data_IF_491907454429
#
_entry.id   IF_491907454429
#
_cell.length_a   1.000
_cell.length_b   1.000
_cell.length_c   1.000
_cell.angle_alpha   90.00
_cell.angle_beta   90.00
_cell.angle_gamma   90.00
#
_symmetry.space_group_name_H-M   'P 1'
#
loop_
_entity.id
_entity.type
_entity.pdbx_description
1 polymer ?
#
# COMPACT_ATOMS: atom_id res chain seq x y z
N UNK A 1 -7.79 1.32 33.86
CA UNK A 1 -6.43 1.48 33.04
C UNK A 1 -7.41 1.65 31.27
N UNK A 2 -7.09 2.37 30.72
CA UNK A 2 -7.27 2.63 29.44
C UNK A 2 -6.91 1.29 28.50
N UNK A 3 -7.35 0.60 28.17
CA UNK A 3 -6.87 -0.74 26.99
C UNK A 3 -6.28 -0.13 25.61
N UNK A 4 -5.49 0.33 25.48
CA UNK A 4 -5.29 0.42 24.52
C UNK A 4 -4.83 -0.31 22.78
N UNK A 5 -5.53 -0.21 21.86
CA UNK A 5 -5.53 -1.19 20.86
C UNK A 5 -4.23 -1.73 20.78
N UNK A 6 -4.07 -3.21 19.77
CA UNK A 6 -2.72 -3.33 19.63
C UNK A 6 -3.02 -3.97 18.15
N UNK A 7 -1.79 -3.80 17.20
CA UNK A 7 -1.58 -4.31 15.96
C UNK A 7 -0.81 -5.09 15.86
N UNK A 8 -0.65 -6.28 14.88
CA UNK A 8 0.69 -6.39 14.49
C UNK A 8 0.54 -6.43 12.86
N UNK A 9 1.23 -5.49 12.34
CA UNK A 9 2.01 -5.76 10.94
C UNK A 9 2.60 -6.66 10.43
N UNK A 10 2.03 -7.21 9.36
CA UNK A 10 2.71 -8.57 9.22
C UNK A 10 3.83 -7.91 7.55
N UNK A 11 4.79 -7.79 7.47
CA UNK A 11 5.42 -7.15 6.29
C UNK A 11 5.50 -5.98 6.73
N UNK A 12 6.27 -5.69 7.60
CA UNK A 12 6.66 -4.36 7.83
C UNK A 12 7.38 -3.83 7.67
N UNK A 13 7.78 -3.18 6.12
CA UNK A 13 8.39 -2.35 5.40
C UNK A 13 8.29 -0.80 5.64
N UNK A 14 8.32 0.06 4.29
CA UNK A 14 8.06 1.64 4.61
C UNK A 14 6.50 1.90 4.65
N UNK A 15 6.15 1.34 3.94
CA UNK A 15 4.40 2.12 4.61
C UNK A 15 4.11 1.33 5.95
N UNK A 16 4.38 -0.04 6.38
CA UNK A 16 4.17 -0.24 7.81
C UNK A 16 4.94 0.30 8.67
N UNK A 17 6.27 0.77 8.71
CA UNK A 17 6.88 1.51 8.97
C UNK A 17 6.56 2.72 9.74
N UNK A 18 5.85 3.91 8.83
CA UNK A 18 4.80 4.70 8.98
C UNK A 18 3.54 4.49 9.63
N UNK A 19 2.71 3.83 9.30
CA UNK A 19 1.88 3.27 9.87
C UNK A 19 2.13 3.07 11.43
N UNK A 20 2.90 2.03 11.76
CA UNK A 20 3.16 2.11 13.51
C UNK A 20 3.58 3.51 13.81
N UNK A 21 4.57 4.13 13.33
CA UNK A 21 4.78 5.22 14.18
C UNK A 21 3.70 6.51 14.30
N UNK A 22 2.09 6.15 12.71
CA UNK A 22 1.51 7.18 13.16
C UNK A 22 0.14 6.02 14.33
N UNK A 23 0.45 5.40 14.67
CA UNK A 23 -0.38 4.58 15.85
C UNK A 23 0.15 4.33 16.60
N UNK A 24 1.19 4.52 17.20
CA UNK A 24 2.13 4.59 17.89
C UNK A 24 1.98 6.14 18.92
N UNK A 25 2.11 6.79 18.05
CA UNK A 25 1.40 8.57 18.21
C UNK A 25 -0.05 8.41 18.74
N UNK A 26 -0.86 8.05 18.43
CA UNK A 26 -1.89 7.42 18.86
C UNK A 26 -2.31 6.51 20.21
N UNK A 27 -1.21 6.35 21.23
CA UNK A 27 -1.78 5.24 21.72
C UNK A 27 -1.42 3.52 21.43
N UNK A 28 -1.46 3.59 20.35
CA UNK A 28 -1.41 1.70 19.95
C UNK A 28 -0.53 1.49 20.60
N UNK A 29 -0.31 -0.25 20.73
CA UNK A 29 0.58 -1.13 20.72
C UNK A 29 1.21 -1.88 19.71
N UNK A 30 1.89 -1.70 18.71
CA UNK A 30 2.67 -1.82 17.68
C UNK A 30 3.27 -2.85 17.40
N UNK A 31 3.79 -4.33 16.70
CA UNK A 31 4.12 -5.26 16.84
C UNK A 31 5.07 -5.06 14.97
N UNK A 32 5.85 -4.78 14.86
CA UNK A 32 6.27 -4.68 13.59
C UNK A 32 7.25 -6.25 13.34
N UNK A 33 6.60 -7.02 12.15
CA UNK A 33 7.02 -8.15 11.77
C UNK A 33 7.65 -7.92 10.47
N UNK A 34 8.65 -8.59 10.38
CA UNK A 34 9.81 -8.61 9.23
C UNK A 34 10.84 -9.40 9.51
N UNK A 35 11.22 -10.13 8.37
CA UNK A 35 12.91 -11.16 8.66
C UNK A 35 13.95 -10.00 9.52
N UNK A 36 14.20 -8.53 8.44
CA UNK A 36 15.36 -7.70 9.53
C UNK A 36 14.75 -6.59 10.17
N UNK A 37 14.66 -7.23 11.59
CA UNK A 37 14.09 -6.43 12.35
C UNK A 37 15.04 -4.71 12.71
N UNK A 38 16.24 -5.12 12.44
CA UNK A 38 17.05 -3.61 12.31
C UNK A 38 16.54 -2.66 12.17
N UNK A 39 16.03 -2.89 10.46
CA UNK A 39 15.54 -1.53 9.62
C UNK A 39 14.28 -1.55 9.72
N UNK A 40 13.55 -2.03 11.31
CA UNK A 40 12.31 -1.54 12.28
C UNK A 40 12.86 -0.01 12.86
N UNK A 41 11.57 1.20 13.09
CA UNK A 41 12.20 2.11 13.90
C UNK A 41 12.02 1.36 15.35
N UNK A 42 12.87 1.91 16.43
CA UNK A 42 13.26 1.50 17.26
C UNK A 42 12.32 1.41 18.90
N UNK A 43 10.91 2.29 18.07
CA UNK A 43 10.01 2.42 18.72
C UNK A 43 8.56 1.23 18.73
N UNK A 44 8.67 1.01 17.58
CA UNK A 44 8.39 -0.46 17.23
C UNK A 44 8.43 -1.72 17.86
N UNK A 45 7.95 -2.91 18.69
CA UNK A 45 7.42 -3.78 19.03
C UNK A 45 8.12 -4.48 17.59
N UNK A 46 9.64 -5.31 18.08
CA UNK A 46 10.05 -6.51 16.88
C UNK A 46 9.56 -7.60 17.13
N UNK A 47 9.11 -7.69 16.10
CA UNK A 47 8.69 -9.52 15.51
C UNK A 47 9.49 -9.91 14.46
N UNK A 48 10.68 -10.39 14.84
CA UNK A 48 11.54 -11.42 13.88
C UNK A 48 10.48 -12.75 13.28
N UNK A 49 10.18 -12.29 11.96
CA UNK A 49 9.76 -13.87 11.37
C UNK A 49 9.93 -13.66 9.84
N UNK A 50 9.87 -14.94 9.29
CA UNK A 50 9.59 -14.76 8.14
C UNK A 50 8.17 -15.52 7.80
N UNK A 51 7.61 -14.88 6.65
CA UNK A 51 6.14 -15.27 6.31
C UNK A 51 6.30 -16.06 5.14
N UNK A 52 7.54 -16.78 4.78
CA UNK A 52 7.68 -17.76 4.20
C UNK A 52 7.39 -19.32 5.03
N UNK A 53 7.42 -18.75 6.42
CA UNK A 53 7.75 -20.03 7.62
C UNK A 53 6.00 -20.09 7.41
N UNK A 54 5.80 -21.66 8.15
CA UNK A 54 4.29 -22.24 8.49
C UNK A 54 4.43 -22.30 9.90
N UNK A 55 5.53 -22.12 10.33
CA UNK A 55 5.47 -22.28 11.49
C UNK A 55 5.79 -20.73 12.90
N UNK A 56 4.48 -20.87 13.65
CA UNK A 56 4.36 -19.62 14.48
C UNK A 56 5.91 -18.62 14.97
N UNK A 57 6.25 -17.92 14.74
CA UNK A 57 7.34 -17.12 15.18
C UNK A 57 6.99 -17.36 16.78
N UNK A 58 8.23 -17.66 17.82
CA UNK A 58 8.84 -17.57 19.03
C UNK A 58 8.18 -16.04 19.92
N UNK A 59 8.44 -15.48 19.09
CA UNK A 59 7.82 -13.93 19.86
C UNK A 59 6.78 -13.56 19.24
N UNK A 60 5.45 -14.42 18.94
CA UNK A 60 4.64 -14.24 17.89
C UNK A 60 3.68 -13.65 19.74
N UNK A 61 2.84 -12.52 19.80
CA UNK A 61 2.18 -11.57 20.85
C UNK A 61 1.70 -13.19 21.64
N UNK A 62 1.22 -13.70 22.92
CA UNK A 62 0.76 -14.03 23.55
C UNK A 62 -0.76 -14.12 23.40
N UNK A 63 -1.10 -12.70 23.72
CA UNK A 63 -2.27 -11.87 23.70
C UNK A 63 -2.80 -12.19 22.52
N UNK A 64 -3.87 -12.05 22.12
CA UNK A 64 -4.33 -12.02 20.71
C UNK A 64 -4.57 -10.54 20.42
N UNK A 65 -3.60 -10.21 18.71
CA UNK A 65 -3.55 -8.42 18.84
C UNK A 65 -5.02 -8.13 18.67
N UNK A 66 -5.49 -6.93 18.86
CA UNK A 66 -6.96 -6.78 18.10
C UNK A 66 -7.00 -6.26 16.23
N UNK A 67 -5.93 -6.30 15.67
CA UNK A 67 -5.67 -5.57 14.75
C UNK A 67 -4.31 -6.49 14.08
N UNK A 68 -4.76 -6.78 12.45
CA UNK A 68 -3.77 -7.71 11.78
C UNK A 68 -3.81 -6.62 10.61
N UNK A 69 -2.88 -6.13 10.37
CA UNK A 69 -2.33 -5.55 8.57
C UNK A 69 -1.41 -6.27 8.19
N UNK A 70 -1.70 -6.84 7.19
CA UNK A 70 -0.81 -7.35 5.96
C UNK A 70 -0.60 -6.91 4.99
N UNK A 71 0.79 -6.39 4.96
CA UNK A 71 1.01 -5.38 3.96
C UNK A 71 2.51 -5.55 3.43
N UNK A 72 2.90 -6.86 3.25
CA UNK A 72 3.74 -7.24 2.97
C UNK A 72 4.22 -7.30 0.90
N UNK A 73 5.60 -6.98 0.41
CA UNK A 73 6.16 -6.71 -0.78
C UNK A 73 6.65 -8.08 -0.87
N UNK A 74 6.69 -8.59 -2.31
CA UNK A 74 7.48 -9.47 -2.53
C UNK A 74 8.98 -9.05 -2.71
N UNK A 75 10.11 -9.92 -2.72
CA UNK A 75 11.01 -9.65 -3.56
C UNK A 75 11.59 -9.43 -4.53
N UNK A 76 11.07 -10.14 -5.08
CA UNK A 76 11.05 -10.16 -6.65
C UNK A 76 9.87 -9.67 -7.72
N UNK A 77 9.87 -9.44 -8.84
CA UNK A 77 8.80 -9.35 -9.25
C UNK A 77 8.42 -10.61 -10.33
N UNK A 78 8.70 -11.96 -10.15
CA UNK A 78 8.53 -12.69 -10.59
C UNK A 78 6.88 -13.69 -9.93
N UNK A 79 6.36 -14.65 -10.66
CA UNK A 79 5.05 -14.91 -10.13
C UNK A 79 5.35 -15.78 -9.54
N UNK A 80 5.99 -16.37 -9.18
CA UNK A 80 6.41 -17.17 -7.06
C UNK A 80 6.57 -16.63 -6.29
N UNK A 81 7.50 -15.19 -6.28
CA UNK A 81 7.77 -14.48 -5.65
C UNK A 81 6.25 -13.65 -4.92
N UNK A 82 5.30 -13.71 -5.64
CA UNK A 82 3.91 -12.90 -6.03
C UNK A 82 3.18 -13.71 -4.88
N UNK A 83 2.99 -15.38 -5.22
CA UNK A 83 2.50 -16.62 -5.01
C UNK A 83 2.66 -16.53 -3.62
N UNK A 84 4.31 -16.66 -2.91
CA UNK A 84 4.70 -16.86 -1.93
C UNK A 84 4.71 -15.83 -0.71
N UNK A 85 4.08 -15.11 -1.36
CA UNK A 85 4.45 -13.48 -0.47
C UNK A 85 2.83 -12.88 -0.84
N UNK A 86 1.69 -13.25 -1.19
CA UNK A 86 0.71 -12.40 -0.85
C UNK A 86 -0.40 -13.81 -0.76
N UNK A 87 -0.09 -14.94 -1.14
CA UNK A 87 -1.00 -15.92 -0.74
C UNK A 87 -0.55 -17.20 0.01
N UNK A 88 0.69 -17.56 0.10
CA UNK A 88 1.01 -18.37 0.97
C UNK A 88 1.31 -17.65 2.47
N UNK A 89 1.98 -16.56 2.19
CA UNK A 89 2.53 -15.87 3.64
C UNK A 89 1.15 -15.31 4.71
N UNK A 90 0.54 -14.95 3.44
CA UNK A 90 -1.12 -14.70 4.29
C UNK A 90 -1.99 -16.05 5.27
N UNK A 91 -1.87 -17.20 4.06
CA UNK A 91 -1.95 -18.25 4.73
C UNK A 91 -1.21 -18.52 6.36
N UNK A 92 -0.02 -18.76 6.21
CA UNK A 92 0.94 -18.62 7.04
C UNK A 92 0.65 -18.01 8.27
N UNK A 93 0.34 -16.78 8.19
CA UNK A 93 -0.33 -15.47 9.28
C UNK A 93 -1.71 -15.89 10.09
N UNK A 94 -2.42 -16.52 9.16
CA UNK A 94 -3.64 -16.61 9.62
C UNK A 94 -3.75 -17.83 10.21
N UNK A 95 -2.84 -19.15 9.63
CA UNK A 95 -2.48 -20.61 10.34
C UNK A 95 -1.77 -20.16 11.89
N UNK A 96 -1.07 -19.38 11.97
CA UNK A 96 -0.40 -18.94 13.51
C UNK A 96 -1.77 -18.51 14.09
N UNK A 97 -2.71 -17.40 14.09
CA UNK A 97 -3.76 -17.10 14.43
C UNK A 97 -4.32 -18.32 15.20
N UNK A 98 -5.09 -18.89 14.22
CA UNK A 98 -5.74 -20.31 13.90
C UNK A 98 -5.33 -21.30 15.19
N UNK A 99 -3.87 -21.71 14.83
CA UNK A 99 -2.99 -22.45 16.56
C UNK A 99 -3.28 -22.15 17.69
N UNK A 100 -3.24 -20.59 17.64
CA UNK A 100 -2.75 -19.77 19.05
C UNK A 100 -4.34 -19.55 19.53
N UNK A 101 -5.98 -19.94 18.73
CA UNK A 101 -6.37 -19.65 18.74
C UNK A 101 -7.00 -17.95 19.30
N UNK A 102 -6.39 -17.39 18.24
CA UNK A 102 -6.35 -15.61 18.68
C UNK A 102 -7.33 -15.56 16.84
N UNK A 103 -8.16 -14.24 17.66
CA UNK A 103 -8.97 -13.76 16.78
C UNK A 103 -9.02 -12.14 16.56
N UNK A 104 -8.38 -11.77 15.77
CA UNK A 104 -7.90 -10.39 15.66
C UNK A 104 -10.23 -9.55 15.29
N UNK A 105 -10.33 -8.36 16.02
CA UNK A 105 -10.87 -7.66 15.19
C UNK A 105 -11.24 -7.36 14.38
N UNK A 106 -9.82 -7.31 13.36
CA UNK A 106 -10.29 -6.82 11.78
C UNK A 106 -8.84 -6.94 11.38
N UNK A 107 -8.88 -7.53 10.02
CA UNK A 107 -7.91 -7.95 9.28
C UNK A 107 -7.85 -6.77 8.15
N UNK A 108 -6.46 -6.07 8.13
CA UNK A 108 -6.57 -5.14 6.87
C UNK A 108 -5.35 -6.32 6.15
N UNK A 109 -6.09 -6.27 4.19
CA UNK A 109 -4.79 -6.46 3.57
C UNK A 109 -4.55 -5.43 2.74
N UNK A 110 -3.63 -4.86 2.96
CA UNK A 110 -2.84 -4.39 1.27
C UNK A 110 -2.83 -5.19 -0.23
N UNK A 111 -3.24 -4.71 -0.78
CA UNK A 111 -3.62 -5.01 -2.23
C UNK A 111 -3.05 -4.11 -3.21
N UNK A 112 -3.48 -4.08 -4.39
CA UNK A 112 -2.99 -2.80 -5.23
C UNK A 112 -4.48 -3.02 -6.87
N UNK A 113 -4.39 -1.48 -7.23
CA UNK A 113 -5.10 -1.02 -8.06
C UNK A 113 -4.52 -1.63 -9.40
N UNK A 114 -3.52 -2.67 -9.51
CA UNK A 114 -3.45 -3.61 -10.67
C UNK A 114 -4.48 -4.67 -10.93
N UNK A 115 -5.05 -4.65 -9.93
CA UNK A 115 -6.32 -5.77 -10.12
C UNK A 115 -7.55 -5.51 -11.10
N UNK A 116 -7.42 -3.99 -11.55
CA UNK A 116 -8.20 -3.29 -12.31
C UNK A 116 -7.98 -3.79 -13.39
N UNK A 117 -8.53 -3.97 -15.12
CA UNK A 117 -8.07 -4.29 -16.32
C UNK A 117 -8.12 -3.24 -16.74
N UNK A 118 -9.03 -2.28 -16.30
CA UNK A 118 -9.17 -0.79 -17.43
C UNK A 118 -8.01 -0.02 -18.51
N UNK A 119 -7.86 -0.02 -19.57
CA UNK A 119 -7.03 0.95 -20.15
C UNK A 119 -6.96 1.70 -21.25
N UNK A 120 -7.99 2.30 -21.19
CA UNK A 120 -8.67 3.72 -21.88
C UNK A 120 -9.12 4.78 -21.09
N UNK A 121 -8.71 4.79 -19.97
CA UNK A 121 -8.27 6.14 -19.16
C UNK A 121 -10.05 6.08 -18.78
N UNK A 122 -10.70 4.82 -18.37
CA UNK A 122 -12.15 4.60 -17.48
C UNK A 122 -11.53 4.93 -16.26
N UNK A 123 -12.99 5.60 -15.85
CA UNK A 123 -13.12 5.50 -14.11
C UNK A 123 -13.46 4.28 -13.25
N UNK A 124 -12.71 3.84 -12.18
CA UNK A 124 -12.70 2.98 -11.61
C UNK A 124 -12.84 3.35 -9.94
N UNK A 125 -13.65 2.55 -9.51
CA UNK A 125 -14.08 2.57 -7.70
C UNK A 125 -13.66 1.33 -7.43
N UNK A 126 -14.18 0.79 -6.19
CA UNK A 126 -14.41 -0.36 -5.38
C UNK A 126 -14.77 -1.18 -6.22
N UNK A 127 -16.39 -0.60 -6.76
CA UNK A 127 -16.90 -1.92 -7.25
C UNK A 127 -17.06 -1.87 -8.80
N UNK A 128 -16.14 -1.61 -9.23
CA UNK A 128 -15.89 -1.81 -10.72
C UNK A 128 -14.96 -2.97 -10.64
N UNK A 129 -15.43 -3.93 -11.75
CA UNK A 129 -15.34 -5.11 -12.13
C UNK A 129 -13.66 -5.21 -12.24
N UNK A 130 -13.19 -6.34 -11.64
CA UNK A 130 -11.37 -6.42 -11.83
C UNK A 130 -11.22 -7.90 -12.60
N UNK A 131 -10.78 -7.78 -13.64
CA UNK A 131 -10.43 -8.86 -14.78
C UNK A 131 -8.95 -8.84 -14.98
N UNK A 132 -8.05 -8.93 -14.23
CA UNK A 132 -6.85 -8.66 -14.28
C UNK A 132 -5.95 -9.75 -15.26
N UNK A 133 -5.39 -9.19 -16.67
CA UNK A 133 -4.48 -10.20 -17.12
C UNK A 133 -3.36 -10.27 -16.82
N UNK A 134 -2.62 -9.80 -16.45
CA UNK A 134 -1.78 -9.90 -15.58
C UNK A 134 -1.35 -11.15 -14.07
N UNK A 135 -0.34 -11.99 -13.97
CA UNK A 135 -0.37 -12.68 -12.97
C UNK A 135 -0.42 -12.74 -11.96
N UNK A 136 0.10 -11.04 -11.43
CA UNK A 136 0.35 -10.31 -10.18
C UNK A 136 -1.11 -9.87 -9.82
N UNK A 137 -1.79 -9.36 -10.84
CA UNK A 137 -2.85 -9.17 -10.57
C UNK A 137 -4.14 -9.96 -9.93
N UNK A 138 -4.19 -11.61 -10.91
CA UNK A 138 -4.65 -12.65 -10.49
C UNK A 138 -4.32 -12.90 -9.18
N UNK A 139 -3.52 -13.27 -8.73
CA UNK A 139 -2.71 -13.41 -7.49
C UNK A 139 -2.98 -12.64 -6.46
N UNK A 140 -3.18 -11.50 -6.34
CA UNK A 140 -3.81 -10.44 -5.70
C UNK A 140 -5.24 -10.91 -5.58
N UNK A 141 -6.06 -11.12 -6.12
CA UNK A 141 -7.41 -11.25 -6.16
C UNK A 141 -7.76 -12.13 -5.46
N UNK A 142 -6.66 -13.67 -5.64
CA UNK A 142 -6.70 -14.57 -4.81
C UNK A 142 -6.49 -14.75 -3.58
N UNK A 143 -5.44 -13.83 -3.15
CA UNK A 143 -5.16 -13.17 -1.90
C UNK A 143 -6.16 -12.67 -1.28
N UNK A 144 -6.76 -11.06 -1.75
CA UNK A 144 -7.89 -10.57 -1.68
C UNK A 144 -9.24 -11.53 -0.71
N UNK A 145 -9.41 -12.18 -1.64
CA UNK A 145 -10.42 -13.17 -1.32
C UNK A 145 -10.01 -14.23 -0.06
N UNK A 146 -8.70 -14.52 -0.25
CA UNK A 146 -8.57 -15.67 1.24
C UNK A 146 -8.67 -14.70 2.11
N UNK A 147 -7.99 -13.06 2.17
CA UNK A 147 -8.10 -12.23 3.42
C UNK A 147 -10.04 -12.28 4.02
N UNK A 148 -10.69 -12.33 3.00
CA UNK A 148 -12.31 -11.60 3.10
C UNK A 148 -12.84 -13.17 3.63
N UNK A 149 -12.30 -14.36 3.06
CA UNK A 149 -13.10 -15.43 3.86
C UNK A 149 -12.45 -15.87 4.92
N UNK A 150 -11.50 -15.25 5.60
CA UNK A 150 -10.73 -16.12 6.61
C UNK A 150 -11.22 -15.99 8.15
N UNK A 151 -13.03 -15.89 8.08
CA UNK A 151 -13.59 -15.82 9.42
C UNK A 151 -13.02 -14.97 9.78
N UNK A 152 -12.09 -13.53 10.16
CA UNK A 152 -11.88 -12.70 10.21
C UNK A 152 -12.75 -11.36 10.07
N UNK A 153 -13.34 -10.34 10.52
CA UNK A 153 -13.78 -9.05 9.46
C UNK A 153 -12.76 -8.54 8.61
N UNK A 154 -12.77 -8.73 7.41
CA UNK A 154 -10.82 -7.91 6.81
C UNK A 154 -11.66 -6.94 5.96
N UNK A 155 -10.76 -5.90 5.57
CA UNK A 155 -10.93 -5.11 4.74
C UNK A 155 -9.72 -5.10 4.33
N UNK A 156 -9.99 -5.08 2.25
CA UNK A 156 -8.69 -5.38 1.76
C UNK A 156 -8.59 -3.02 0.85
N UNK A 157 -7.45 -3.03 1.10
CA UNK A 157 -7.09 -1.69 0.55
C UNK A 157 -6.04 -1.42 -0.41
N UNK A 158 -6.82 -1.37 -1.72
CA UNK A 158 -6.24 -1.13 -3.22
C UNK A 158 -4.99 -0.29 -3.20
N UNK A 159 -3.92 -0.35 -3.21
CA UNK A 159 -3.27 1.11 -3.18
C UNK A 159 -2.77 1.18 -4.03
N UNK A 160 -3.36 2.46 -5.09
CA UNK A 160 -2.04 3.20 -6.80
C UNK A 160 -0.73 2.89 -5.95
N UNK A 161 0.07 3.28 -7.61
CA UNK A 161 1.92 3.58 -7.22
C UNK A 161 2.18 4.39 -6.29
N UNK A 162 2.89 3.99 -5.22
CA UNK A 162 3.61 4.47 -3.82
C UNK A 162 4.67 5.23 -4.56
N UNK A 163 4.57 6.52 -3.98
CA UNK A 163 6.25 7.27 -4.02
C UNK A 163 6.17 8.01 -3.19
N UNK A 164 7.58 8.87 -2.71
CA UNK A 164 7.89 9.47 -1.21
C UNK A 164 9.41 9.17 -0.98
N UNK A 165 9.61 9.22 0.17
CA UNK A 165 10.82 9.62 0.80
C UNK A 165 11.17 8.29 -0.15
N UNK A 166 12.26 7.61 -0.93
CA UNK A 166 13.22 6.30 -1.13
C UNK A 166 12.17 5.72 -2.03
N UNK A 167 11.61 6.22 -2.87
CA UNK A 167 10.49 6.13 -3.41
C UNK A 167 10.99 6.76 -4.62
N UNK A 168 12.05 7.34 -5.31
CA UNK A 168 12.15 8.39 -6.27
C UNK A 168 12.29 8.20 -7.77
N UNK A 169 11.48 6.81 -8.14
CA UNK A 169 12.00 6.14 -9.66
C UNK A 169 11.66 7.12 -10.54
N UNK A 170 10.66 7.31 -10.39
CA UNK A 170 10.33 8.80 -11.59
C UNK A 170 10.88 9.65 -11.47
N UNK A 171 11.70 10.76 -10.45
CA UNK A 171 12.68 11.67 -10.35
C UNK A 171 13.74 11.27 -10.97
N UNK A 172 14.27 10.49 -11.14
CA UNK A 172 15.42 9.57 -11.78
C UNK A 172 15.48 9.34 -12.96
N UNK A 173 14.13 8.76 -13.43
CA UNK A 173 13.94 8.74 -14.89
C UNK A 173 13.83 10.33 -15.64
N UNK A 174 12.78 11.18 -15.10
CA UNK A 174 12.99 12.60 -15.57
C UNK A 174 14.42 13.24 -15.68
N UNK A 175 14.78 13.01 -14.46
CA UNK A 175 16.55 13.84 -14.66
C UNK A 175 17.33 12.83 -15.69
N UNK A 176 17.10 11.50 -16.30
CA UNK A 176 17.27 11.00 -17.23
C UNK A 176 16.50 11.01 -19.10
N UNK A 177 15.53 12.42 -18.68
CA UNK A 177 15.29 12.53 -20.15
C UNK A 177 13.84 11.89 -20.37
N UNK A 178 13.42 11.38 -19.77
CA UNK A 178 12.35 10.39 -19.43
C UNK A 178 10.96 10.91 -20.73
N UNK A 179 10.95 9.97 -22.07
CA UNK A 179 9.80 10.71 -22.81
C UNK A 179 8.42 9.83 -22.12
N UNK A 180 7.31 10.61 -22.37
CA UNK A 180 5.80 9.99 -22.52
C UNK A 180 5.47 10.17 -23.56
N UNK A 181 4.59 9.67 -24.43
CA UNK A 181 3.57 10.04 -25.29
C UNK A 181 2.36 10.89 -25.05
N UNK A 182 1.32 11.69 -25.42
CA UNK A 182 0.48 12.69 -25.02
C UNK A 182 -0.80 12.07 -25.73
N UNK A 183 -0.71 11.35 -26.24
CA UNK A 183 -1.67 10.76 -27.12
C UNK A 183 -1.22 9.16 -27.50
N UNK A 184 -2.11 8.06 -26.82
CA UNK A 184 -3.29 8.33 -26.23
C UNK A 184 -2.76 8.73 -24.70
N UNK A 185 -3.58 9.15 -24.14
CA UNK A 185 -3.33 9.62 -22.81
C UNK A 185 -2.98 8.74 -21.51
N UNK A 186 -1.79 8.26 -20.85
CA UNK A 186 -1.72 7.06 -19.88
C UNK A 186 -1.95 8.00 -18.50
N UNK A 187 -3.08 7.03 -18.04
CA UNK A 187 -3.32 8.22 -16.68
C UNK A 187 -2.62 7.06 -15.81
N UNK A 188 -2.22 8.13 -14.84
CA UNK A 188 -1.51 7.07 -13.31
C UNK A 188 -1.95 7.73 -12.14
N UNK A 189 -2.42 7.07 -11.19
CA UNK A 189 -2.99 6.24 -10.00
C UNK A 189 -1.41 6.56 -9.12
N UNK A 190 -1.46 7.41 -8.32
CA UNK A 190 -0.32 7.68 -7.23
C UNK A 190 -0.85 7.87 -5.74
N UNK A 191 -0.07 7.29 -4.95
CA UNK A 191 -0.31 8.07 -3.31
C UNK A 191 0.77 8.13 -2.70
N UNK A 192 1.26 8.85 -1.92
CA UNK A 192 1.94 9.34 -1.16
C UNK A 192 2.24 8.61 -0.26
N UNK A 193 3.38 8.02 0.69
CA UNK A 193 3.76 6.60 1.51
C UNK A 193 2.98 6.94 2.70
N UNK A 194 3.04 8.42 3.37
CA UNK A 194 2.70 8.94 4.53
C UNK A 194 1.01 8.85 4.06
N UNK A 195 0.53 9.13 3.09
CA UNK A 195 -1.25 8.91 2.85
C UNK A 195 -2.00 7.46 2.70
N UNK A 196 -0.64 6.58 2.11
CA UNK A 196 -0.92 5.27 2.38
C UNK A 196 -1.39 5.02 3.94
N UNK A 197 -0.04 5.16 4.40
CA UNK A 197 0.07 4.97 5.93
C UNK A 197 -0.90 5.63 6.67
N UNK A 198 -1.32 6.93 6.31
CA UNK A 198 -2.91 7.63 6.90
C UNK A 198 -3.90 6.90 6.40
N UNK A 199 -3.95 6.51 5.75
CA UNK A 199 -5.50 5.24 5.25
C UNK A 199 -5.63 4.55 5.96
N UNK A 200 -4.25 4.13 6.07
CA UNK A 200 -4.34 2.21 6.62
C UNK A 200 -4.90 3.03 8.22
N UNK A 201 -4.07 3.90 8.43
CA UNK A 201 -4.59 4.35 10.36
C UNK A 201 -6.22 4.82 10.34
N UNK A 202 -6.32 5.54 9.75
CA UNK A 202 -7.53 6.04 9.56
C UNK A 202 -9.00 4.88 9.40
N UNK A 203 -8.86 3.77 8.92
CA UNK A 203 -9.35 2.56 8.57
C UNK A 203 -9.61 1.82 10.15
N UNK A 204 -7.99 1.95 10.66
CA UNK A 204 -7.86 1.13 12.07
C UNK A 204 -8.91 2.02 12.88
N UNK A 205 -8.55 3.03 13.15
CA UNK A 205 -9.01 3.88 14.24
C UNK A 205 -10.52 4.19 13.85
N UNK A 206 -11.02 4.31 12.79
CA UNK A 206 -12.30 4.18 12.88
C UNK A 206 -13.10 2.76 13.18
N UNK A 207 -12.51 1.88 12.96
CA UNK A 207 -13.10 0.53 13.08
C UNK A 207 -13.12 0.74 14.68
N UNK A 208 -11.36 0.96 15.41
CA UNK A 208 -11.54 1.31 16.71
C UNK A 208 -12.86 1.95 17.64
N UNK A 209 -13.21 2.95 16.68
CA UNK A 209 -14.16 3.49 17.31
C UNK A 209 -15.63 3.07 17.05
N UNK A 210 -15.89 1.67 16.48
CA UNK A 210 -17.00 1.12 16.06
C UNK A 210 -17.86 1.90 14.68
N UNK A 211 -16.80 2.13 14.15
CA UNK A 211 -17.82 2.40 12.56
C UNK A 211 -17.70 1.50 11.62
N UNK A 212 -18.67 0.83 10.86
CA UNK A 212 -18.58 0.02 10.28
C UNK A 212 -17.57 0.18 9.31
N UNK A 213 -16.83 -0.42 8.05
CA UNK A 213 -15.96 -0.26 7.25
C UNK A 213 -16.21 -1.24 6.18
N UNK A 214 -16.66 -0.71 4.83
CA UNK A 214 -16.45 -1.49 3.49
C UNK A 214 -15.92 -2.63 3.46
N UNK A 215 -15.54 -3.75 3.02
CA UNK A 215 -14.68 -4.82 2.60
C UNK A 215 -13.60 -4.31 1.64
N UNK A 216 -14.17 -2.92 0.77
CA UNK A 216 -12.75 -2.91 -0.42
C UNK A 216 -12.32 -0.94 -0.35
N UNK A 217 -11.43 -0.41 -0.08
CA UNK A 217 -11.57 1.21 -0.01
C UNK A 217 -9.65 0.98 -1.59
N UNK A 218 -9.71 1.95 -2.13
CA UNK A 218 -8.94 2.50 -2.99
C UNK A 218 -8.46 3.69 -2.18
N UNK A 219 -6.60 3.21 -2.39
CA UNK A 219 -5.46 4.15 -1.81
C UNK A 219 -5.01 4.30 -2.82
N UNK A 220 -5.91 6.11 -3.12
CA UNK A 220 -5.70 7.43 -4.31
C UNK A 220 -5.25 8.31 -4.01
N UNK A 221 -4.11 9.53 -4.43
CA UNK A 221 -4.73 10.90 -4.17
C UNK A 221 -5.86 11.04 -4.90
N UNK A 222 -6.19 12.72 -5.22
CA UNK A 222 -7.31 13.12 -5.82
C UNK A 222 -7.13 13.81 -7.18
N UNK A 223 -6.29 12.70 -7.96
CA UNK A 223 -5.81 13.83 -9.50
C UNK A 223 -5.48 12.39 -10.19
N UNK A 224 -5.89 11.62 -10.55
CA UNK A 224 -5.28 10.84 -11.21
C UNK A 224 -4.73 11.40 -12.89
N UNK A 225 -3.56 12.07 -12.90
CA UNK A 225 -3.47 12.79 -13.94
C UNK A 225 -2.55 12.30 -15.12
N UNK A 226 -2.76 12.46 -16.14
CA UNK A 226 -1.74 11.85 -17.55
C UNK A 226 -0.23 11.82 -17.12
N UNK A 227 0.27 10.78 -17.36
CA UNK A 227 1.88 10.75 -17.20
C UNK A 227 2.31 11.64 -17.38
N UNK A 228 1.83 12.09 -19.16
CA UNK A 228 2.40 13.25 -19.41
C UNK A 228 2.93 14.61 -18.74
N UNK A 229 1.85 14.85 -18.46
CA UNK A 229 1.65 16.15 -17.85
C UNK A 229 2.54 16.45 -16.19
N UNK A 230 2.55 14.65 -15.71
CA UNK A 230 3.26 15.08 -14.40
C UNK A 230 4.65 14.94 -14.79
N UNK A 231 5.15 14.34 -16.14
CA UNK A 231 6.70 14.38 -16.35
C UNK A 231 6.71 15.96 -17.15
N UNK A 232 5.81 16.61 -17.81
CA UNK A 232 5.92 18.06 -18.02
C UNK A 232 6.39 18.72 -16.67
N UNK A 233 5.59 18.64 -15.86
CA UNK A 233 5.83 19.18 -14.41
C UNK A 233 7.00 19.13 -13.87
N UNK A 234 7.16 17.81 -13.45
CA UNK A 234 8.78 17.08 -13.34
C UNK A 234 10.11 17.98 -13.83
N UNK A 235 9.90 17.95 -14.87
CA UNK A 235 10.82 18.36 -16.13
C UNK A 235 11.25 19.59 -15.63
N UNK A 236 10.22 20.83 -15.52
CA UNK A 236 10.29 22.06 -15.08
C UNK A 236 10.86 22.53 -13.61
N UNK A 237 10.25 21.52 -12.81
CA UNK A 237 10.68 21.51 -11.57
C UNK A 237 12.43 21.52 -11.12
N UNK A 238 12.45 20.39 -12.21
CA UNK A 238 14.26 19.61 -12.08
C UNK A 238 15.30 20.77 -13.12
N UNK A 239 14.60 21.63 -14.03
CA UNK A 239 15.29 22.52 -14.66
C UNK A 239 15.83 21.60 -15.78
N UNK A 240 14.63 20.18 -16.23
CA UNK A 240 15.88 19.49 -17.48
C UNK A 240 15.00 19.31 -18.65
N UNK A 241 15.94 19.97 -19.80
CA UNK A 241 15.55 20.44 -20.71
C UNK A 241 15.95 19.34 -21.99
N UNK A 242 17.23 18.61 -22.21
CA UNK A 242 17.30 17.23 -22.56
C UNK A 242 15.98 16.41 -22.87
N UNK A 243 16.03 15.14 -23.99
CA UNK A 243 15.43 14.04 -24.06
C UNK A 243 16.40 12.92 -23.95
N UNK A 244 15.85 11.67 -23.69
CA UNK A 244 16.19 10.70 -23.81
C UNK A 244 15.69 10.06 -25.24
N UNK A 245 16.95 9.27 -26.11
CA UNK A 245 16.82 8.82 -27.23
C UNK A 245 16.09 7.88 -27.35
N UNK A 246 15.52 7.18 -26.41
CA UNK A 246 14.47 5.96 -26.35
C UNK A 246 13.54 6.39 -24.57
N UNK A 247 12.73 5.67 -24.73
CA UNK A 247 12.16 5.59 -23.27
C UNK A 247 11.10 4.67 -23.40
N UNK A 248 11.08 3.60 -22.73
CA UNK A 248 9.76 2.31 -22.38
C UNK A 248 9.14 2.64 -21.28
N UNK A 249 7.95 3.12 -21.34
CA UNK A 249 6.47 3.15 -20.37
C UNK A 249 6.46 2.12 -19.86
N UNK A 250 6.83 1.56 -18.79
CA UNK A 250 6.23 -0.06 -17.96
C UNK A 250 4.83 0.67 -16.95
N UNK A 251 3.76 0.27 -17.93
CA UNK A 251 2.64 0.70 -17.35
C UNK A 251 1.53 -0.98 -17.21
N UNK A 252 0.83 -0.90 -16.60
CA UNK A 252 -0.09 -1.91 -16.38
C UNK A 252 -1.64 -1.08 -16.51
N UNK A 253 -2.05 -0.80 -17.64
CA UNK A 253 -3.49 0.15 -17.82
C UNK A 253 -3.07 1.52 -17.75
N UNK A 254 -4.46 1.81 -18.49
CA UNK A 254 -4.54 3.84 -18.12
C UNK A 254 -5.85 3.56 -17.86
N UNK A 255 -6.39 3.96 -16.78
CA UNK A 255 -7.19 3.68 -15.80
C UNK A 255 -7.53 5.18 -14.57
N UNK A 256 -8.25 5.65 -14.09
CA UNK A 256 -8.67 7.15 -13.13
C UNK A 256 -9.38 6.10 -12.15
N UNK A 257 -8.86 6.25 -10.83
CA UNK A 257 -9.71 5.60 -9.78
C UNK A 257 -9.72 6.81 -8.59
N UNK A 258 -11.20 6.15 -8.70
CA UNK A 258 -11.59 7.29 -6.92
C UNK A 258 -11.12 6.91 -5.80
N UNK A 259 -11.10 7.87 -4.69
CA UNK A 259 -11.14 7.75 -3.92
C UNK A 259 -12.46 8.14 -2.64
N UNK A 260 -13.49 7.96 -3.43
CA UNK A 260 -14.44 8.52 -2.67
C UNK A 260 -15.19 7.97 -1.27
N UNK A 261 -14.79 6.56 -1.63
CA UNK A 261 -14.78 5.57 -0.38
C UNK A 261 -14.36 6.09 0.98
N UNK A 262 -12.69 6.07 0.70
CA UNK A 262 -11.64 6.57 1.39
C UNK A 262 -12.30 8.52 2.19
N UNK A 263 -12.81 8.77 1.19
CA UNK A 263 -12.82 10.31 1.76
C UNK A 263 -14.35 10.14 2.48
N UNK A 264 -15.41 9.48 2.01
CA UNK A 264 -16.75 9.60 3.08
C UNK A 264 -16.30 9.23 4.39
N UNK A 265 -14.63 8.08 4.36
CA UNK A 265 -14.99 7.94 6.15
C UNK A 265 -13.64 8.71 7.27
N UNK A 266 -13.83 9.91 6.19
CA UNK A 266 -13.10 11.00 6.23
C UNK A 266 -11.91 11.23 6.89
N UNK A 267 -11.02 10.12 5.67
CA UNK A 267 -9.50 10.22 5.32
C UNK A 267 -9.72 11.63 4.42
N UNK A 268 -8.85 11.74 4.35
CA UNK A 268 -7.75 13.36 3.95
C UNK A 268 -6.21 12.79 3.90
N UNK A 269 -6.21 12.91 2.24
CA UNK A 269 -4.67 12.94 1.81
C UNK A 269 -3.78 14.29 1.79
N UNK A 270 -3.38 13.93 2.69
CA UNK A 270 -1.90 15.26 3.12
C UNK A 270 -1.15 15.97 1.79
N UNK A 271 -1.28 14.69 0.92
CA UNK A 271 -0.58 15.33 -0.49
C UNK A 271 -1.89 15.27 -1.40
N UNK A 272 -2.40 15.76 -1.58
CA UNK A 272 -3.85 15.33 -2.80
C UNK A 272 -3.20 15.11 -4.41
N UNK A 273 -2.50 16.13 -4.54
CA UNK A 273 -1.86 15.51 -5.45
C UNK A 273 -0.55 15.59 -5.99
N UNK A 274 0.12 14.87 -7.10
CA UNK A 274 1.15 14.67 -7.45
C UNK A 274 2.34 15.64 -7.70
N UNK A 275 2.18 17.03 -7.54
CA UNK A 275 2.28 18.51 -7.18
C UNK A 275 2.95 19.01 -6.27
N UNK A 276 2.06 18.78 -5.05
CA UNK A 276 2.36 18.90 -3.50
C UNK A 276 3.51 17.94 -3.27
N UNK A 277 2.71 16.76 -3.55
CA UNK A 277 3.82 15.27 -2.89
C UNK A 277 5.13 15.27 -3.84
N UNK A 278 5.34 15.65 -5.13
CA UNK A 278 7.15 15.51 -5.31
C UNK A 278 7.51 16.91 -4.84
N UNK A 279 6.60 18.47 -5.18
CA UNK A 279 7.10 19.53 -4.75
C UNK A 279 7.88 19.40 -3.19
N UNK A 280 7.53 18.44 -1.92
CA UNK A 280 7.61 18.30 -0.77
C UNK A 280 8.67 17.30 -1.07
N UNK A 281 9.22 16.19 -1.96
CA UNK A 281 10.14 15.07 -1.92
C UNK A 281 11.44 15.90 -2.20
N UNK A 282 10.94 17.37 -3.23
CA UNK A 282 12.23 18.05 -4.17
C UNK A 282 13.20 19.13 -3.52
N UNK A 283 11.68 19.27 -2.36
CA UNK A 283 12.59 20.39 -1.31
C UNK A 283 13.38 19.55 0.17
N UNK A 284 12.96 18.12 0.30
CA UNK A 284 13.66 17.57 1.00
C UNK A 284 15.23 17.03 0.56
N UNK A 285 15.09 16.72 -0.75
CA UNK A 285 16.20 16.44 -1.61
C UNK A 285 17.52 17.23 -2.20
N UNK A 286 17.28 18.73 -1.54
CA UNK A 286 17.89 20.35 -1.62
C UNK A 286 19.04 20.40 -0.25
N UNK A 287 18.77 19.23 0.65
CA UNK A 287 19.23 19.46 1.72
C UNK A 287 20.94 17.99 1.29
#
# INVERSE_FOLDING_TARGET
MAVFPSVVIAGCGDVGSRLGLQLLKAGWQVHGLRRNVAALPSELLALPADLAEAACPAQWPAAAPDYLVYCATPGSSDESAYRATYVDGLRHVLGWLQQRGQRPRRLLFVSSTGVYAQQDGEWVDEDSPCQPQSYSGRILLEAEALALHSGIPASVVRLAGIYGPGRRWLLGQVRAGYRVAETPPLYGNRIHADDAAGLLACLLQADARGVDLEEVYLGVDDEPAPLFEVVAWLREQLGVSHWAAESTVRRAGSKRCRNARARALGWLPRYPSYREGYAALLADGAQ
#
